data_IF_952838129210
#
_entry.id   IF_952838129210
#
_cell.length_a   1.000
_cell.length_b   1.000
_cell.length_c   1.000
_cell.angle_alpha   90.00
_cell.angle_beta   90.00
_cell.angle_gamma   90.00
#
_symmetry.space_group_name_H-M   'P 1'
#
loop_
_entity.id
_entity.type
_entity.pdbx_description
1 polymer ?
#
# COMPACT_ATOMS: atom_id res chain seq x y z
N UNK A 1 -17.75 11.02 -19.80
CA UNK A 1 -17.29 9.63 -20.22
C UNK A 1 -17.77 10.02 -21.41
N UNK A 2 -18.92 9.79 -22.44
CA UNK A 2 -19.16 10.04 -23.60
C UNK A 2 -18.32 11.01 -24.34
N UNK A 3 -18.10 11.93 -23.79
CA UNK A 3 -17.32 12.64 -25.11
C UNK A 3 -15.77 12.46 -25.22
N UNK A 4 -15.21 12.23 -24.06
CA UNK A 4 -14.07 11.17 -24.04
C UNK A 4 -13.78 10.11 -24.93
N UNK A 5 -15.05 9.22 -25.13
CA UNK A 5 -15.60 7.99 -25.86
C UNK A 5 -15.10 8.57 -27.17
N UNK A 6 -15.92 9.85 -27.84
CA UNK A 6 -16.15 10.07 -29.39
C UNK A 6 -14.59 10.73 -29.65
N UNK A 7 -13.57 11.02 -28.46
CA UNK A 7 -12.24 11.51 -29.02
C UNK A 7 -11.40 10.63 -29.07
N UNK A 8 -11.54 9.20 -28.55
CA UNK A 8 -10.67 7.83 -28.26
C UNK A 8 -10.99 7.06 -29.82
N UNK A 9 -12.25 6.74 -30.22
CA UNK A 9 -12.69 5.90 -30.87
C UNK A 9 -13.42 6.45 -32.28
N UNK A 10 -14.06 7.79 -32.41
CA UNK A 10 -14.58 8.31 -32.85
C UNK A 10 -15.51 8.30 -33.54
N UNK A 11 -16.20 6.90 -33.98
CA UNK A 11 -17.39 6.65 -34.37
C UNK A 11 -17.68 5.60 -33.02
N UNK A 12 -18.53 5.71 -31.93
CA UNK A 12 -19.07 4.51 -31.06
C UNK A 12 -19.88 3.57 -31.66
N UNK A 13 -19.39 2.24 -31.58
CA UNK A 13 -20.28 1.20 -32.36
C UNK A 13 -21.23 0.78 -31.03
N UNK A 14 -22.32 -0.05 -31.32
CA UNK A 14 -23.02 -0.51 -30.19
C UNK A 14 -22.38 -1.64 -29.58
N UNK A 15 -21.50 -2.46 -29.56
CA UNK A 15 -20.43 -2.48 -28.64
C UNK A 15 -20.09 -1.83 -27.46
N UNK A 16 -19.44 -0.48 -28.18
CA UNK A 16 -18.51 0.37 -27.10
C UNK A 16 -19.67 1.16 -26.47
N UNK A 17 -20.71 0.75 -27.36
CA UNK A 17 -21.66 2.03 -25.96
C UNK A 17 -22.29 0.70 -25.11
N UNK A 18 -23.21 -0.10 -25.77
CA UNK A 18 -23.24 -1.06 -24.64
C UNK A 18 -22.37 -1.89 -23.03
N UNK A 19 -21.09 -1.41 -23.91
CA UNK A 19 -19.93 -1.88 -22.58
C UNK A 19 -19.87 -0.34 -21.63
N UNK A 20 -19.86 1.04 -22.56
CA UNK A 20 -19.42 1.82 -21.85
C UNK A 20 -20.70 2.00 -20.63
N UNK A 21 -22.02 1.74 -21.17
CA UNK A 21 -23.26 2.35 -20.23
C UNK A 21 -23.49 0.77 -19.59
N UNK A 22 -23.13 -0.34 -19.31
CA UNK A 22 -22.90 -1.68 -18.16
C UNK A 22 -21.74 -0.70 -17.18
N UNK A 23 -20.92 -0.56 -17.38
CA UNK A 23 -19.51 -0.04 -16.53
C UNK A 23 -20.03 1.05 -15.89
N UNK A 24 -20.79 2.25 -16.51
CA UNK A 24 -21.03 3.33 -16.14
C UNK A 24 -22.66 2.98 -14.63
N UNK A 25 -23.06 1.69 -15.16
CA UNK A 25 -24.38 1.70 -14.24
C UNK A 25 -23.86 0.84 -13.34
N UNK A 26 -22.62 0.15 -13.21
CA UNK A 26 -22.03 -0.54 -12.12
C UNK A 26 -21.27 0.37 -11.38
N UNK A 27 -20.68 1.81 -11.78
CA UNK A 27 -20.12 2.43 -11.01
C UNK A 27 -21.14 3.40 -10.35
N UNK A 28 -21.70 3.62 -10.82
CA UNK A 28 -22.94 4.24 -10.14
C UNK A 28 -23.57 3.20 -9.27
N UNK A 29 -24.26 2.22 -9.56
CA UNK A 29 -24.67 1.40 -8.46
C UNK A 29 -23.87 0.86 -7.22
N UNK A 30 -22.65 0.90 -7.13
CA UNK A 30 -21.59 0.96 -5.89
C UNK A 30 -20.87 1.79 -5.13
N UNK A 31 -21.44 3.29 -5.62
CA UNK A 31 -21.17 4.23 -5.59
C UNK A 31 -19.97 4.68 -5.58
N UNK A 32 -19.02 4.81 -6.31
CA UNK A 32 -17.74 4.77 -6.87
C UNK A 32 -17.39 6.27 -8.22
N UNK A 33 -18.83 6.94 -8.61
CA UNK A 33 -18.64 8.03 -9.53
C UNK A 33 -17.46 9.24 -9.42
N UNK A 34 -17.82 9.69 -8.02
CA UNK A 34 -17.00 10.61 -7.44
C UNK A 34 -15.19 10.34 -7.09
N UNK A 35 -14.82 9.10 -6.90
CA UNK A 35 -13.82 8.13 -7.19
C UNK A 35 -13.68 8.85 -8.74
N UNK A 36 -13.98 8.57 -9.58
CA UNK A 36 -13.49 7.96 -10.55
C UNK A 36 -13.01 9.61 -11.12
N UNK A 37 -14.13 10.53 -11.00
CA UNK A 37 -13.69 11.92 -10.77
C UNK A 37 -12.72 12.27 -10.41
N UNK A 38 -12.43 12.19 -9.14
CA UNK A 38 -11.36 12.51 -8.60
C UNK A 38 -9.98 12.53 -9.53
N UNK A 39 -9.86 10.98 -9.12
CA UNK A 39 -8.47 10.56 -10.30
C UNK A 39 -8.47 10.88 -11.59
N UNK A 40 -9.82 11.27 -12.52
CA UNK A 40 -9.73 11.88 -13.67
C UNK A 40 -8.98 13.22 -13.54
N UNK A 41 -9.69 14.07 -12.33
CA UNK A 41 -9.54 15.45 -12.14
C UNK A 41 -7.58 15.56 -11.71
N UNK A 42 -7.13 14.59 -10.93
CA UNK A 42 -5.90 14.62 -10.16
C UNK A 42 -5.15 14.19 -11.73
N UNK A 43 -5.47 13.48 -13.08
CA UNK A 43 -4.56 13.32 -13.51
C UNK A 43 -4.43 14.43 -14.81
N UNK A 44 -5.60 14.77 -14.71
CA UNK A 44 -5.72 16.59 -15.98
C UNK A 44 -4.97 17.47 -15.57
N UNK A 45 -4.81 17.57 -14.08
CA UNK A 45 -3.99 18.56 -13.74
C UNK A 45 -2.78 18.22 -13.66
N UNK A 46 -1.91 16.92 -13.13
CA UNK A 46 -1.01 16.89 -13.53
C UNK A 46 -0.42 16.68 -15.11
N UNK A 47 -1.22 16.79 -16.13
CA UNK A 47 -0.84 16.48 -17.30
C UNK A 47 -0.58 18.43 -17.65
N UNK A 48 -1.82 19.00 -16.89
CA UNK A 48 -1.68 20.69 -17.17
C UNK A 48 -0.23 21.10 -16.52
N UNK A 49 0.04 20.49 -15.47
CA UNK A 49 1.16 21.25 -14.86
C UNK A 49 2.50 20.77 -15.24
N UNK A 50 2.12 19.92 -16.57
CA UNK A 50 3.69 19.28 -17.46
C UNK A 50 4.58 18.40 -16.59
N UNK A 51 3.37 17.53 -15.70
CA UNK A 51 3.77 16.23 -14.98
C UNK A 51 3.69 15.09 -15.66
N UNK A 52 4.54 14.39 -15.90
CA UNK A 52 4.20 12.59 -16.62
C UNK A 52 3.32 11.97 -15.37
N UNK A 53 2.72 11.20 -16.66
CA UNK A 53 1.55 10.32 -15.82
C UNK A 53 2.12 9.07 -16.41
N UNK A 54 2.10 8.08 -15.90
CA UNK A 54 2.08 6.86 -16.34
C UNK A 54 0.81 6.49 -17.38
N UNK A 55 0.62 5.22 -17.98
CA UNK A 55 -0.24 4.91 -19.00
C UNK A 55 -1.37 4.22 -17.97
N UNK A 56 -1.18 4.22 -16.93
CA UNK A 56 -2.45 3.25 -16.03
C UNK A 56 -1.99 1.64 -16.17
N UNK A 57 -1.98 1.15 -14.94
CA UNK A 57 -1.70 -0.24 -14.36
C UNK A 57 -3.08 -1.37 -13.82
N UNK A 58 -2.59 -2.20 -13.45
CA UNK A 58 -3.65 -3.30 -12.36
C UNK A 58 -5.09 -3.26 -12.97
N UNK A 59 -5.57 -3.81 -12.37
CA UNK A 59 -7.16 -4.12 -12.87
C UNK A 59 -7.68 -2.75 -13.80
N UNK A 60 -7.54 -1.71 -13.17
CA UNK A 60 -7.95 -0.37 -13.97
C UNK A 60 -8.08 -0.37 -15.41
N UNK A 61 -7.41 -0.96 -16.07
CA UNK A 61 -6.66 -1.07 -17.48
C UNK A 61 -7.97 -1.57 -17.96
N UNK A 62 -8.74 -2.49 -17.38
CA UNK A 62 -9.80 -3.21 -18.03
C UNK A 62 -11.33 -2.51 -18.17
N UNK A 63 -10.68 -1.30 -17.80
CA UNK A 63 -12.29 -0.23 -17.81
C UNK A 63 -12.08 0.74 -18.97
N UNK A 64 -13.45 0.61 -20.11
CA UNK A 64 -13.88 1.54 -20.91
C UNK A 64 -13.70 2.88 -20.09
N UNK A 65 -14.80 2.96 -19.35
CA UNK A 65 -14.73 4.51 -18.68
C UNK A 65 -13.35 5.10 -18.12
N UNK A 66 -12.62 3.93 -17.57
CA UNK A 66 -11.13 4.92 -17.07
C UNK A 66 -10.12 5.46 -18.53
N UNK A 67 -10.53 4.15 -19.58
CA UNK A 67 -9.90 5.17 -20.70
C UNK A 67 -10.80 6.01 -21.49
N UNK A 68 -12.21 6.31 -21.20
CA UNK A 68 -12.75 7.08 -22.15
C UNK A 68 -12.62 8.66 -21.24
N UNK A 69 -11.94 8.13 -19.73
CA UNK A 69 -11.79 9.38 -19.05
C UNK A 69 -10.18 10.04 -18.92
N UNK A 70 -9.67 9.23 -19.84
CA UNK A 70 -8.05 9.60 -19.71
C UNK A 70 -7.22 9.54 -18.05
N UNK A 71 -7.81 8.34 -17.51
CA UNK A 71 -7.52 7.67 -16.39
C UNK A 71 -6.24 6.76 -16.67
N UNK A 72 -6.78 5.40 -17.96
CA UNK A 72 -5.68 4.40 -18.45
C UNK A 72 -5.67 4.71 -19.94
N UNK A 73 -4.56 4.43 -20.31
CA UNK A 73 -3.84 4.79 -22.05
C UNK A 73 -4.20 3.48 -22.50
N UNK A 74 -4.60 2.50 -22.01
CA UNK A 74 -5.04 0.94 -22.11
C UNK A 74 -6.23 0.64 -23.38
N UNK A 75 -6.36 0.32 -24.39
CA UNK A 75 -7.71 0.24 -24.62
C UNK A 75 -8.49 -1.05 -24.68
N UNK A 76 -9.02 -1.37 -23.69
CA UNK A 76 -9.75 -2.39 -23.22
C UNK A 76 -10.67 -3.13 -23.79
N UNK A 77 -11.20 -2.91 -24.51
CA UNK A 77 -12.02 -3.74 -26.01
C UNK A 77 -10.88 -4.23 -26.69
N UNK A 78 -9.95 -3.28 -27.42
CA UNK A 78 -8.80 -3.94 -28.28
C UNK A 78 -8.10 -5.17 -27.57
N UNK A 79 -7.99 -5.07 -26.41
CA UNK A 79 -6.98 -6.28 -25.83
C UNK A 79 -7.94 -7.18 -25.07
N UNK A 80 -9.08 -7.01 -24.97
CA UNK A 80 -10.38 -7.87 -25.13
C UNK A 80 -10.01 -8.49 -23.14
N UNK A 81 -10.11 -6.87 -22.26
CA UNK A 81 -9.86 -7.18 -21.03
C UNK A 81 -11.40 -7.17 -20.16
N UNK A 82 -11.29 -7.57 -19.33
CA UNK A 82 -12.36 -7.47 -18.28
C UNK A 82 -12.76 -6.95 -17.43
N UNK A 83 -13.93 -5.90 -17.59
CA UNK A 83 -14.43 -4.72 -16.44
C UNK A 83 -14.39 -5.66 -15.12
N UNK A 84 -15.28 -6.99 -15.30
CA UNK A 84 -15.12 -7.50 -13.51
C UNK A 84 -14.18 -8.17 -13.11
N UNK A 85 -12.86 -7.77 -13.81
CA UNK A 85 -11.43 -8.07 -13.10
C UNK A 85 -10.98 -6.74 -11.72
N UNK A 86 -11.73 -5.26 -12.51
CA UNK A 86 -11.71 -4.22 -11.82
C UNK A 86 -12.82 -3.90 -10.63
N UNK A 87 -13.95 -4.17 -11.07
CA UNK A 87 -14.93 -3.64 -10.60
C UNK A 87 -16.26 -5.05 -10.75
N UNK A 88 -16.16 -5.49 -9.65
CA UNK A 88 -17.55 -6.24 -9.73
C UNK A 88 -18.21 -6.29 -8.77
N UNK A 89 -19.73 -6.10 -9.73
CA UNK A 89 -21.21 -5.91 -8.81
C UNK A 89 -20.97 -6.93 -7.73
N UNK A 90 -21.04 -8.29 -7.38
CA UNK A 90 -21.44 -9.36 -7.03
C UNK A 90 -20.18 -9.42 -5.65
N UNK A 91 -19.16 -8.35 -6.08
CA UNK A 91 -17.68 -8.40 -5.10
C UNK A 91 -17.39 -6.90 -4.30
N UNK A 92 -17.99 -6.98 -2.82
CA UNK A 92 -17.99 -5.91 -2.47
C UNK A 92 -16.30 -5.48 -2.20
N UNK A 93 -15.22 -5.01 -2.94
CA UNK A 93 -13.88 -4.71 -3.37
C UNK A 93 -13.99 -3.60 -3.86
N UNK A 94 -13.09 -2.78 -3.08
CA UNK A 94 -13.16 -0.99 -3.55
C UNK A 94 -12.33 -1.41 -4.86
N UNK A 95 -12.52 -0.44 -5.84
CA UNK A 95 -12.01 0.15 -7.30
C UNK A 95 -10.26 0.03 -6.44
N UNK A 96 -9.18 0.19 -7.31
CA UNK A 96 -7.69 0.64 -7.16
C UNK A 96 -7.35 0.88 -8.25
N UNK A 97 -7.36 2.68 -8.19
CA UNK A 97 -7.07 2.84 -9.38
C UNK A 97 -5.17 3.52 -9.12
N UNK A 98 -4.07 2.30 -9.40
CA UNK A 98 -2.91 3.14 -9.12
C UNK A 98 -2.46 4.50 -10.23
N UNK A 99 -1.84 5.47 -9.83
CA UNK A 99 -1.73 6.75 -10.71
C UNK A 99 -0.14 6.57 -10.43
N UNK A 100 0.55 6.42 -11.29
CA UNK A 100 2.10 7.05 -11.31
C UNK A 100 2.37 8.33 -11.92
N UNK A 101 3.21 8.68 -10.89
CA UNK A 101 3.74 10.22 -11.51
C UNK A 101 5.08 9.98 -11.47
N UNK A 102 6.09 11.29 -12.15
CA UNK A 102 7.26 11.63 -12.75
C UNK A 102 7.87 11.49 -10.74
N UNK A 103 8.58 11.27 -10.59
CA UNK A 103 9.20 11.68 -9.46
C UNK A 103 9.51 13.64 -9.09
N UNK A 104 9.93 13.93 -9.79
CA UNK A 104 10.17 15.86 -9.35
C UNK A 104 8.78 16.16 -9.74
N UNK A 105 7.66 15.79 -10.46
CA UNK A 105 5.99 16.44 -10.69
C UNK A 105 5.41 15.92 -9.46
N UNK A 106 5.62 15.13 -8.42
CA UNK A 106 4.57 14.21 -7.27
C UNK A 106 4.39 15.30 -6.81
N UNK A 107 5.07 16.32 -6.39
CA UNK A 107 5.55 17.49 -5.33
C UNK A 107 3.91 18.22 -5.62
N UNK A 108 4.29 19.10 -6.98
CA UNK A 108 3.63 19.25 -7.48
C UNK A 108 2.03 18.85 -7.75
N UNK A 109 1.63 17.55 -7.75
CA UNK A 109 0.23 17.24 -7.38
C UNK A 109 -0.04 17.53 -5.99
N UNK A 110 0.63 17.09 -5.48
CA UNK A 110 0.53 16.84 -3.77
C UNK A 110 -0.28 18.03 -3.32
N UNK A 111 0.82 19.31 -3.59
CA UNK A 111 -0.19 20.82 -3.86
C UNK A 111 -1.37 21.00 -4.02
N UNK A 112 -1.38 20.93 -5.95
CA UNK A 112 -2.63 21.04 -6.35
C UNK A 112 -3.81 20.16 -5.44
N UNK A 113 -3.56 19.23 -4.49
CA UNK A 113 -4.91 18.29 -4.20
C UNK A 113 -4.86 19.33 -2.33
N UNK A 114 -3.80 19.74 -2.29
CA UNK A 114 -4.13 20.31 -0.78
C UNK A 114 -4.86 21.97 -1.00
N UNK A 115 -4.15 22.27 -1.84
CA UNK A 115 -4.90 23.40 -2.89
C UNK A 115 -6.28 23.49 -2.65
N UNK A 116 -7.06 22.33 -3.64
CA UNK A 116 -8.36 22.07 -4.21
C UNK A 116 -9.23 21.73 -3.20
N UNK A 117 -8.82 20.82 -2.00
CA UNK A 117 -9.37 20.05 -0.97
C UNK A 117 -9.72 21.30 0.02
N UNK A 118 -8.54 21.67 0.77
CA UNK A 118 -7.65 22.23 1.45
C UNK A 118 -6.87 21.39 2.52
N UNK A 119 -5.98 21.89 3.21
CA UNK A 119 -5.23 21.52 3.94
C UNK A 119 -5.60 20.74 5.75
N UNK A 120 -6.74 20.82 5.95
CA UNK A 120 -7.46 20.03 6.73
C UNK A 120 -8.08 18.32 6.30
N UNK A 121 -8.52 18.97 5.17
CA UNK A 121 -9.16 17.58 4.59
C UNK A 121 -8.05 16.78 3.67
N UNK A 122 -6.94 16.82 3.54
CA UNK A 122 -6.10 15.92 3.14
C UNK A 122 -4.99 15.46 4.06
N UNK A 123 -4.83 14.12 3.81
CA UNK A 123 -3.86 13.32 5.10
C UNK A 123 -2.68 12.73 4.36
N UNK A 124 -1.95 11.95 4.48
CA UNK A 124 -1.23 11.01 4.28
C UNK A 124 -1.32 10.29 5.25
N UNK A 125 -0.77 8.75 4.78
CA UNK A 125 -1.04 7.44 6.17
C UNK A 125 0.47 6.94 6.25
N UNK A 126 -0.34 7.21 8.02
CA UNK A 126 0.81 6.43 8.55
C UNK A 126 1.49 4.79 8.58
N UNK A 127 2.30 4.63 8.37
CA UNK A 127 3.24 3.25 8.38
C UNK A 127 3.97 3.16 9.80
N UNK A 128 3.58 1.77 10.37
CA UNK A 128 4.03 1.57 11.89
C UNK A 128 5.48 0.30 11.15
N UNK A 129 6.68 0.38 11.58
CA UNK A 129 7.44 -0.13 11.80
C UNK A 129 7.73 -1.18 12.71
N UNK A 130 7.62 -2.14 12.65
CA UNK A 130 7.20 -3.00 13.77
C UNK A 130 8.56 -3.76 13.88
N UNK A 131 9.20 -4.42 15.07
CA UNK A 131 9.91 -5.15 15.29
C UNK A 131 10.75 -6.29 14.52
N UNK A 132 11.00 -7.05 13.76
CA UNK A 132 10.97 -7.73 12.57
C UNK A 132 11.88 -8.73 13.83
N UNK A 133 11.99 -10.22 13.66
CA UNK A 133 12.60 -11.37 14.27
C UNK A 133 14.49 -10.85 14.27
N UNK A 134 14.77 -10.18 13.00
CA UNK A 134 16.52 -10.03 13.30
C UNK A 134 17.04 -8.59 13.94
N UNK A 135 16.11 -7.52 13.48
CA UNK A 135 16.34 -6.41 14.14
C UNK A 135 15.27 -6.44 15.92
N UNK A 136 14.59 -7.67 16.59
CA UNK A 136 14.44 -7.76 17.62
C UNK A 136 15.51 -7.77 18.17
N UNK A 137 16.30 -9.29 18.19
CA UNK A 137 17.76 -9.61 18.54
C UNK A 137 18.91 -8.32 18.49
N UNK A 138 18.60 -7.85 17.48
CA UNK A 138 19.93 -6.42 17.40
C UNK A 138 19.83 -5.53 18.25
N UNK A 139 18.31 -5.15 18.79
CA UNK A 139 17.86 -3.90 19.32
C UNK A 139 18.10 -4.54 20.97
N UNK A 140 17.94 -5.83 21.23
CA UNK A 140 17.82 -6.22 22.23
C UNK A 140 19.07 -6.22 22.98
N UNK A 141 19.64 -6.95 21.79
CA UNK A 141 21.10 -6.99 22.11
C UNK A 141 21.96 -6.05 22.38
N UNK A 142 22.16 -5.07 22.08
CA UNK A 142 22.48 -3.32 22.63
C UNK A 142 21.87 -3.45 23.16
N UNK A 143 20.83 -3.28 24.06
CA UNK A 143 20.26 -2.78 25.30
C UNK A 143 20.75 -3.69 26.31
N UNK A 144 21.04 -5.24 26.52
CA UNK A 144 21.62 -6.19 27.24
C UNK A 144 23.21 -5.93 27.23
N UNK A 145 23.56 -5.13 25.84
CA UNK A 145 25.58 -5.32 25.93
C UNK A 145 26.04 -6.21 25.62
N UNK A 146 25.43 -7.06 24.53
CA UNK A 146 25.45 -8.15 23.81
C UNK A 146 26.31 -7.48 22.88
N UNK A 147 27.87 -8.09 22.52
CA UNK A 147 28.61 -8.10 21.68
C UNK A 147 28.27 -8.04 20.57
N UNK A 148 28.33 -6.74 19.48
CA UNK A 148 27.37 -6.97 18.06
C UNK A 148 27.85 -7.90 17.33
N UNK A 149 29.03 -8.57 16.93
CA UNK A 149 29.39 -9.74 16.54
C UNK A 149 28.33 -10.91 16.80
N UNK A 150 28.45 -10.94 18.30
CA UNK A 150 27.37 -12.37 18.72
C UNK A 150 26.12 -11.97 18.57
N UNK A 151 25.67 -10.89 18.00
CA UNK A 151 24.31 -10.56 18.00
C UNK A 151 23.78 -10.83 16.46
N UNK A 152 24.69 -10.65 15.34
CA UNK A 152 24.72 -10.85 14.09
C UNK A 152 25.32 -12.29 14.02
N UNK A 153 25.42 -13.16 14.49
CA UNK A 153 26.11 -14.92 14.43
C UNK A 153 24.11 -14.76 14.71
N UNK A 154 23.65 -14.52 16.15
CA UNK A 154 22.37 -15.41 16.44
C UNK A 154 21.53 -14.48 15.34
N UNK A 155 21.60 -13.45 14.67
CA UNK A 155 20.42 -13.28 13.89
C UNK A 155 20.53 -13.89 12.29
N UNK A 156 21.96 -14.32 11.80
CA UNK A 156 21.81 -14.89 10.96
C UNK A 156 21.17 -16.44 11.01
N UNK A 157 21.20 -17.14 12.16
CA UNK A 157 20.49 -18.18 12.45
C UNK A 157 19.08 -17.97 12.06
N UNK A 158 18.10 -17.09 12.30
CA UNK A 158 16.72 -16.62 11.77
C UNK A 158 16.86 -16.87 10.64
N UNK A 159 15.55 -17.64 9.93
CA UNK A 159 15.34 -18.03 8.51
C UNK A 159 14.13 -16.90 8.06
N UNK A 160 13.39 -16.93 6.99
CA UNK A 160 13.16 -15.92 6.91
C UNK A 160 11.83 -15.84 7.40
N UNK A 161 11.36 -16.54 9.12
CA UNK A 161 10.20 -16.57 9.90
C UNK A 161 10.26 -15.93 10.96
N UNK A 162 9.21 -15.54 11.48
CA UNK A 162 8.75 -15.00 12.92
C UNK A 162 9.57 -15.56 13.92
N UNK A 163 10.10 -15.21 15.02
CA UNK A 163 11.04 -16.17 16.04
C UNK A 163 9.49 -16.46 16.53
N UNK A 164 8.29 -15.69 17.00
CA UNK A 164 7.36 -16.60 17.88
C UNK A 164 6.94 -17.79 17.15
N UNK A 165 6.67 -17.68 15.71
CA UNK A 165 6.66 -19.20 14.40
C UNK A 165 7.64 -19.91 14.60
N UNK A 166 8.90 -19.65 14.99
CA UNK A 166 10.36 -20.55 14.70
C UNK A 166 10.15 -21.54 16.18
N UNK A 167 9.64 -20.49 17.37
CA UNK A 167 9.67 -21.17 18.76
C UNK A 167 8.40 -21.94 19.26
N UNK A 168 6.45 -22.31 18.43
CA UNK A 168 6.16 -22.27 18.61
C UNK A 168 5.67 -23.92 17.86
N UNK A 169 6.61 -24.02 16.57
CA UNK A 169 6.43 -24.83 15.55
C UNK A 169 7.09 -26.40 15.86
N UNK A 170 6.48 -27.49 15.89
CA UNK A 170 7.19 -28.72 16.15
C UNK A 170 8.09 -29.16 14.77
N UNK A 171 9.05 -30.02 15.03
CA UNK A 171 9.72 -30.58 13.99
C UNK A 171 9.04 -31.21 12.94
N UNK A 172 7.82 -31.35 13.18
CA UNK A 172 7.79 -31.91 11.25
C UNK A 172 6.93 -30.75 10.47
N UNK A 173 6.19 -29.52 11.70
CA UNK A 173 6.12 -28.52 10.53
C UNK A 173 7.36 -27.85 10.24
N UNK A 174 8.03 -27.50 11.25
CA UNK A 174 9.41 -26.94 10.43
C UNK A 174 10.37 -27.82 9.46
N UNK A 175 10.08 -28.83 9.12
CA UNK A 175 10.44 -29.78 8.01
C UNK A 175 9.28 -29.27 6.87
N UNK A 176 8.41 -29.00 7.00
CA UNK A 176 7.42 -28.61 6.39
C UNK A 176 7.90 -27.04 5.08
N UNK A 177 7.99 -26.53 6.61
CA UNK A 177 8.03 -24.85 5.96
C UNK A 177 9.79 -24.68 5.50
N UNK A 178 10.42 -25.30 5.72
CA UNK A 178 11.67 -25.19 6.08
C UNK A 178 13.32 -26.03 5.50
N UNK A 179 14.24 -25.39 4.42
CA UNK A 179 14.59 -26.22 3.99
C UNK A 179 15.57 -27.04 5.11
N UNK A 180 16.23 -28.04 4.76
CA UNK A 180 17.11 -29.03 5.85
C UNK A 180 18.32 -27.88 6.41
N UNK A 181 19.12 -26.75 5.64
CA UNK A 181 20.32 -26.54 5.96
C UNK A 181 19.41 -25.31 7.11
N UNK A 182 17.84 -24.60 6.97
CA UNK A 182 17.48 -23.74 7.50
C UNK A 182 17.31 -24.51 9.16
N UNK A 183 16.46 -25.87 8.93
CA UNK A 183 16.30 -26.57 10.22
C UNK A 183 17.65 -26.55 11.07
N UNK A 184 18.55 -27.11 10.65
CA UNK A 184 20.25 -26.77 11.43
C UNK A 184 20.46 -25.51 11.64
N UNK A 185 20.21 -24.16 11.55
CA UNK A 185 20.23 -22.99 11.89
C UNK A 185 19.15 -22.92 13.36
N UNK A 186 17.90 -22.85 12.82
CA UNK A 186 16.58 -23.22 13.67
C UNK A 186 16.97 -24.02 15.19
N UNK A 187 17.32 -25.39 15.28
CA UNK A 187 17.93 -25.94 16.15
C UNK A 187 19.21 -25.48 16.73
N UNK A 188 20.20 -25.07 16.35
CA UNK A 188 21.01 -24.00 16.87
C UNK A 188 20.50 -22.91 17.45
N UNK A 189 19.52 -22.00 17.13
CA UNK A 189 18.45 -21.05 18.05
C UNK A 189 18.01 -21.16 19.27
N UNK A 190 17.25 -22.32 18.89
CA UNK A 190 16.53 -23.16 19.81
C UNK A 190 17.46 -23.74 21.03
N UNK A 191 18.34 -24.08 21.02
CA UNK A 191 19.48 -24.43 22.41
C UNK A 191 20.00 -23.33 22.72
N UNK A 192 20.55 -22.34 21.67
CA UNK A 192 21.01 -20.72 22.46
C UNK A 192 20.00 -20.75 23.73
N UNK A 193 18.98 -20.58 22.81
CA UNK A 193 17.89 -19.86 23.59
C UNK A 193 17.43 -20.83 25.58
N UNK A 194 17.66 -21.83 25.52
CA UNK A 194 17.62 -22.76 26.34
C UNK A 194 18.92 -22.64 27.58
N UNK A 195 19.76 -21.64 26.97
CA UNK A 195 20.92 -21.67 28.10
C UNK A 195 20.56 -20.26 29.21
N UNK A 196 21.59 -20.00 29.81
CA UNK A 196 21.54 -18.60 30.84
C UNK A 196 22.02 -17.84 30.74
N UNK A 197 22.75 -17.67 29.45
CA UNK A 197 24.06 -16.93 29.24
C UNK A 197 23.29 -15.97 28.50
N UNK A 198 23.96 -14.32 28.29
CA UNK A 198 23.25 -12.94 27.72
C UNK A 198 22.92 -13.52 26.24
N UNK A 199 23.49 -14.38 26.01
CA UNK A 199 22.73 -14.87 24.30
C UNK A 199 21.28 -15.01 24.32
N UNK A 200 21.17 -16.13 25.25
CA UNK A 200 20.17 -17.06 25.98
C UNK A 200 18.87 -15.78 25.96
N UNK A 201 19.46 -15.12 27.02
CA UNK A 201 18.64 -14.14 27.50
C UNK A 201 18.43 -12.61 26.35
N UNK A 202 19.07 -12.78 26.13
CA UNK A 202 18.83 -12.04 24.31
C UNK A 202 17.80 -12.79 23.61
N UNK A 203 17.62 -13.61 23.37
CA UNK A 203 17.06 -14.19 22.42
C UNK A 203 15.29 -14.42 22.88
N UNK A 204 15.26 -14.58 24.38
CA UNK A 204 14.34 -14.73 25.00
C UNK A 204 13.43 -13.08 25.06
N UNK A 205 14.19 -12.13 25.42
CA UNK A 205 13.74 -11.39 25.34
C UNK A 205 13.22 -10.77 24.22
N UNK A 206 14.07 -11.01 22.89
CA UNK A 206 13.48 -10.41 21.43
C UNK A 206 12.27 -11.04 20.94
N UNK A 207 11.65 -12.36 21.83
CA UNK A 207 11.04 -12.89 21.11
C UNK A 207 9.10 -12.19 22.03
N UNK A 208 9.73 -11.69 23.01
CA UNK A 208 8.78 -10.93 23.57
C UNK A 208 8.42 -9.95 22.89
N UNK A 209 9.84 -9.02 22.38
CA UNK A 209 9.76 -7.49 21.78
C UNK A 209 9.27 -7.65 19.90
N UNK A 210 8.93 -8.80 19.84
CA UNK A 210 9.01 -9.11 18.16
C UNK A 210 7.64 -8.92 17.70
N UNK A 211 6.92 -7.95 16.95
CA UNK A 211 5.76 -7.17 16.37
C UNK A 211 5.34 -6.18 17.36
N UNK A 212 6.52 -5.14 18.39
CA UNK A 212 6.07 -4.02 18.91
C UNK A 212 6.67 -3.09 18.05
N UNK A 213 5.42 -2.14 17.80
CA UNK A 213 6.12 -0.67 16.95
C UNK A 213 7.11 -0.09 17.42
N UNK A 214 8.15 -0.21 16.64
CA UNK A 214 9.49 0.39 17.02
C UNK A 214 10.05 2.12 16.25
N UNK A 215 8.76 2.31 15.25
CA UNK A 215 8.76 3.47 14.87
C UNK A 215 7.78 4.16 13.69
N UNK A 216 7.34 4.66 13.39
CA UNK A 216 6.48 5.50 12.62
C UNK A 216 7.18 6.29 11.47
N UNK A 217 6.72 5.76 10.23
CA UNK A 217 6.61 6.59 8.82
C UNK A 217 5.70 6.93 8.20
N UNK A 218 5.75 7.78 7.10
CA UNK A 218 4.66 7.79 6.21
C UNK A 218 4.65 6.68 4.78
N UNK A 219 3.51 6.53 4.54
CA UNK A 219 2.88 5.23 3.47
C UNK A 219 3.30 6.17 1.92
N UNK A 220 4.27 5.32 1.69
CA UNK A 220 5.08 6.32 0.00
C UNK A 220 3.85 6.89 -1.03
N UNK A 221 3.27 6.22 -0.74
CA UNK A 221 1.75 6.67 -2.08
C UNK A 221 0.53 6.87 -2.37
N UNK A 222 -0.17 6.38 -0.11
CA UNK A 222 -1.72 6.74 -0.16
C UNK A 222 -1.68 8.55 0.21
N UNK A 223 -2.87 9.18 -0.09
CA UNK A 223 -3.31 9.97 0.08
C UNK A 223 -5.05 9.84 0.27
N UNK A 224 -5.13 10.37 1.43
CA UNK A 224 -6.75 10.47 2.06
C UNK A 224 -7.26 11.64 1.95
N UNK A 225 -8.44 11.75 1.21
CA UNK A 225 -9.27 13.13 0.70
C UNK A 225 -10.44 12.70 1.31
N UNK A 226 -11.42 13.87 2.67
CA UNK A 226 -12.40 13.61 3.31
C UNK A 226 -12.88 14.77 2.84
N UNK A 227 -14.81 14.94 2.75
CA UNK A 227 -15.77 15.43 2.85
C UNK A 227 -15.66 16.79 3.51
N UNK A 228 -15.42 16.55 4.54
CA UNK A 228 -14.75 17.49 5.86
C UNK A 228 -13.79 17.42 6.36
N UNK A 229 -13.43 18.19 7.57
CA UNK A 229 -12.29 18.07 8.33
C UNK A 229 -12.35 16.81 8.90
N UNK A 230 -10.74 16.21 8.51
CA UNK A 230 -10.10 14.60 8.44
C UNK A 230 -10.25 14.36 10.00
N UNK A 231 -10.59 15.57 11.41
CA UNK A 231 -10.53 15.47 12.51
C UNK A 231 -11.78 14.42 13.08
N UNK A 232 -12.68 14.79 12.23
CA UNK A 232 -14.27 14.26 12.33
C UNK A 232 -13.86 12.49 11.79
N UNK A 233 -12.92 12.36 11.33
CA UNK A 233 -13.41 11.06 10.72
C UNK A 233 -12.11 10.16 11.73
N UNK A 234 -10.83 10.74 12.00
CA UNK A 234 -9.53 9.75 12.17
C UNK A 234 -8.58 10.84 13.15
N UNK A 235 -8.00 10.22 13.93
CA UNK A 235 -7.14 10.79 14.59
C UNK A 235 -5.62 11.18 13.89
N UNK A 236 -5.31 12.69 13.59
CA UNK A 236 -4.35 12.66 13.14
C UNK A 236 -2.80 13.52 13.79
N UNK A 237 -1.70 13.38 13.14
CA UNK A 237 -0.11 13.95 13.55
C UNK A 237 -0.08 14.77 12.35
N UNK A 238 1.09 15.72 12.77
CA UNK A 238 1.76 16.17 11.79
C UNK A 238 2.74 15.61 11.50
N UNK A 239 3.57 16.01 9.82
CA UNK A 239 4.69 14.94 9.66
C UNK A 239 5.28 15.82 10.05
N UNK A 240 7.05 14.49 10.53
CA UNK A 240 8.04 15.28 10.72
C UNK A 240 8.55 16.96 9.97
N UNK A 241 8.60 16.67 9.40
CA UNK A 241 8.76 17.91 8.11
C UNK A 241 8.12 18.73 7.02
N UNK A 242 6.72 18.67 7.78
CA UNK A 242 5.75 19.30 7.09
C UNK A 242 4.55 19.68 7.68
N UNK A 243 3.55 20.45 7.13
CA UNK A 243 2.43 20.86 7.87
C UNK A 243 0.90 19.84 7.61
N UNK A 244 1.50 18.90 6.17
CA UNK A 244 0.81 18.34 6.38
C UNK A 244 0.10 17.16 7.16
N UNK A 245 -1.10 16.88 7.44
CA UNK A 245 -1.71 15.79 8.30
C UNK A 245 -1.27 14.37 8.20
N UNK A 246 -1.31 13.66 8.80
CA UNK A 246 -0.55 12.28 8.89
C UNK A 246 -1.83 11.76 9.49
N UNK A 247 -2.67 10.07 8.92
CA UNK A 247 -3.33 10.14 9.83
C UNK A 247 -2.56 8.85 10.72
N UNK A 248 -3.07 8.64 12.41
CA UNK A 248 -2.60 7.74 13.01
C UNK A 248 -3.24 6.39 13.22
N UNK A 249 -4.04 6.12 12.07
CA UNK A 249 -4.43 4.45 11.28
C UNK A 249 -3.57 4.45 10.32
N UNK A 250 -2.91 2.91 10.30
CA UNK A 250 -2.48 2.62 9.06
C UNK A 250 -3.29 2.35 8.00
N UNK A 251 -2.97 1.51 6.40
CA UNK A 251 -3.97 1.25 5.52
C UNK A 251 -4.58 -0.13 5.91
N UNK A 252 -4.46 -0.48 6.95
CA UNK A 252 -5.55 -1.89 7.85
C UNK A 252 -6.41 -1.20 8.07
N UNK A 253 -5.62 -0.36 9.28
CA UNK A 253 -7.14 0.17 10.13
C UNK A 253 -8.19 1.69 9.44
N UNK A 254 -7.30 2.26 8.69
CA UNK A 254 -8.00 2.79 8.05
C UNK A 254 -9.52 3.14 7.22
N UNK A 255 -9.50 1.40 6.33
CA UNK A 255 -10.93 1.32 6.24
C UNK A 255 -11.56 1.18 6.52
N UNK A 256 -11.45 0.33 7.91
CA UNK A 256 -12.50 -0.07 9.12
C UNK A 256 -12.99 1.02 9.44
N UNK A 257 -12.51 2.52 9.16
CA UNK A 257 -13.37 3.89 9.84
C UNK A 257 -13.70 4.70 8.85
N UNK A 258 -13.95 4.01 7.76
CA UNK A 258 -14.88 4.57 6.64
C UNK A 258 -14.06 5.51 5.67
N UNK A 259 -12.69 5.91 5.57
CA UNK A 259 -11.95 6.32 4.68
C UNK A 259 -11.76 5.64 3.41
N UNK A 260 -12.54 4.68 3.34
CA UNK A 260 -12.23 3.75 1.69
C UNK A 260 -12.37 4.80 0.91
N UNK A 261 -13.20 5.60 0.82
CA UNK A 261 -13.73 6.51 -0.61
C UNK A 261 -13.25 7.63 -1.20
N UNK A 262 -12.15 7.70 -0.72
CA UNK A 262 -11.00 9.30 -0.72
C UNK A 262 -9.33 8.24 -0.83
N UNK A 263 -8.91 7.10 -0.93
CA UNK A 263 -7.56 6.36 -0.96
C UNK A 263 -7.14 6.54 -2.09
N UNK A 264 -6.44 7.61 -2.83
CA UNK A 264 -5.55 7.82 -3.72
C UNK A 264 -4.41 7.60 -3.44
N UNK A 265 -3.53 6.17 -4.57
CA UNK A 265 -2.38 5.70 -4.82
C UNK A 265 -1.63 6.31 -5.54
N UNK A 266 -1.03 7.31 -5.27
CA UNK A 266 0.08 8.11 -6.03
C UNK A 266 1.38 7.58 -6.10
N UNK A 267 1.95 6.29 -6.86
CA UNK A 267 2.75 5.57 -7.26
C UNK A 267 4.11 6.45 -7.84
N UNK A 268 5.39 5.81 -7.67
CA UNK A 268 6.72 6.63 -7.96
C UNK A 268 7.02 5.32 -8.75
N UNK A 269 7.09 5.86 -10.44
CA UNK A 269 7.43 4.31 -11.26
C UNK A 269 8.78 3.65 -10.51
N UNK A 270 8.57 2.61 -10.67
CA UNK A 270 9.48 1.46 -10.16
C UNK A 270 10.83 1.92 -11.33
N UNK A 271 11.83 2.67 -10.56
CA UNK A 271 13.17 2.17 -11.80
C UNK A 271 13.51 0.69 -11.93
N UNK A 272 13.65 0.32 -13.07
CA UNK A 272 13.91 -1.19 -13.36
C UNK A 272 15.67 -0.44 -13.29
N UNK A 273 16.09 -1.27 -11.96
CA UNK A 273 18.03 -1.42 -12.19
C UNK A 273 17.88 -2.10 -13.81
#
# INVERSE_FOLDING_TARGET
>A
TYEGAKKRYGTLTDEITERIDFELSVIANTGYPGYFLIVQDLIAAAREMDVSVGPGRGSAAGSVVAYCLWIVNLDPIKYNLLFERFLNPDRVSMPDIDIDFDDEGRGRVMDYVIDKYGSNQVAQIITYGTMAAKSSIRDTARVLDLPLFEADRIAKLIPGMKLSKIFSLDEKELKEKLRSEEIELVNELKKLAEGTDLSAETINKARILEGSVRNTGIHACGVIITPSDITNYVPVTLAKDSDMYVTQFDNSVVESAGLLLSLIHISEPTRRS
#
